data_IF_695748401962
#
_entry.id   IF_695748401962
#
_cell.length_a   1.000
_cell.length_b   1.000
_cell.length_c   1.000
_cell.angle_alpha   90.00
_cell.angle_beta   90.00
_cell.angle_gamma   90.00
#
_symmetry.space_group_name_H-M   'P 1'
#
loop_
_entity.id
_entity.type
_entity.pdbx_description
1 polymer ?
#
# COMPACT_ATOMS: atom_id res chain seq x y z
N UNK A 1 14.97 23.34 1.49
CA UNK A 1 13.64 23.08 2.05
C UNK A 1 14.19 23.26 3.39
N UNK A 2 14.97 22.63 4.11
CA UNK A 2 14.99 23.28 5.47
C UNK A 2 16.10 24.39 5.79
N UNK A 3 17.00 24.48 4.99
CA UNK A 3 17.55 25.76 4.97
C UNK A 3 16.89 27.16 4.66
N UNK A 4 15.65 26.77 3.83
CA UNK A 4 14.52 27.48 3.52
C UNK A 4 13.39 28.04 4.13
N UNK A 5 12.96 27.44 4.66
CA UNK A 5 12.23 27.60 5.68
C UNK A 5 12.40 27.33 7.33
N UNK A 6 13.49 26.94 7.97
CA UNK A 6 13.67 27.57 8.78
C UNK A 6 13.23 26.27 10.04
N UNK A 7 13.22 26.67 11.41
CA UNK A 7 12.38 25.20 12.02
C UNK A 7 11.32 25.36 12.22
N UNK A 8 10.44 24.33 11.91
CA UNK A 8 9.07 24.07 11.59
C UNK A 8 8.37 22.90 12.65
N UNK A 9 7.58 22.60 13.11
CA UNK A 9 6.64 21.43 13.42
C UNK A 9 6.51 20.64 12.10
N UNK A 10 6.74 18.94 12.72
CA UNK A 10 6.63 18.18 11.50
C UNK A 10 5.19 17.62 11.27
N UNK A 11 4.38 18.16 11.96
CA UNK A 11 2.94 18.66 10.63
C UNK A 11 3.15 19.34 9.11
N UNK A 12 3.94 20.77 10.20
CA UNK A 12 4.05 21.71 9.06
C UNK A 12 4.79 21.06 7.81
N UNK A 13 5.74 20.54 8.30
CA UNK A 13 6.75 19.88 7.05
C UNK A 13 6.10 18.91 6.31
N UNK A 14 5.39 17.99 7.07
CA UNK A 14 4.73 17.09 6.46
C UNK A 14 3.63 17.58 5.14
N UNK A 15 2.90 18.56 5.83
CA UNK A 15 1.73 19.60 4.73
C UNK A 15 2.79 20.31 3.42
N UNK A 16 3.80 20.94 3.58
CA UNK A 16 4.68 21.40 2.77
C UNK A 16 5.19 20.35 2.02
N UNK A 17 5.73 19.37 2.17
CA UNK A 17 5.93 17.87 1.27
C UNK A 17 5.21 17.52 0.66
N UNK A 18 3.91 17.26 1.22
CA UNK A 18 2.66 16.67 0.61
C UNK A 18 2.10 18.03 -0.18
N UNK A 19 1.94 19.12 -0.16
CA UNK A 19 1.98 20.64 -1.03
C UNK A 19 2.61 20.20 -2.25
N UNK A 20 3.97 19.76 -2.29
CA UNK A 20 5.09 20.01 -3.46
C UNK A 20 4.98 18.93 -3.90
N UNK A 21 4.92 17.37 -3.25
CA UNK A 21 4.76 16.02 -4.17
C UNK A 21 4.04 15.37 -4.34
N UNK A 22 2.75 15.35 -3.62
CA UNK A 22 1.55 15.03 -3.34
C UNK A 22 0.46 15.33 -4.50
N UNK A 23 1.03 16.15 -5.88
CA UNK A 23 0.42 16.52 -6.66
C UNK A 23 -0.35 15.56 -7.78
N UNK A 24 -1.08 15.89 -8.62
CA UNK A 24 -1.77 14.32 -9.18
C UNK A 24 -1.03 13.53 -10.33
N UNK A 25 0.18 14.40 -10.48
CA UNK A 25 1.14 13.29 -11.56
C UNK A 25 1.72 12.50 -10.43
N UNK A 26 2.02 12.48 -8.82
CA UNK A 26 2.53 11.71 -8.41
C UNK A 26 1.44 10.66 -7.75
N UNK A 27 0.21 11.35 -7.64
CA UNK A 27 -1.04 10.47 -8.07
C UNK A 27 -1.44 9.58 -8.58
N UNK A 28 -1.33 9.78 -9.82
CA UNK A 28 -1.41 9.11 -11.24
C UNK A 28 0.06 7.81 -11.27
N UNK A 29 0.69 8.26 -10.93
CA UNK A 29 2.02 7.68 -10.70
C UNK A 29 1.74 6.24 -9.71
N UNK A 30 1.33 6.53 -8.43
CA UNK A 30 1.25 5.77 -7.53
C UNK A 30 0.07 4.88 -8.05
N UNK A 31 -1.24 5.46 -7.85
CA UNK A 31 -2.03 4.45 -8.69
C UNK A 31 -1.67 3.76 -9.91
N UNK A 32 -0.82 4.42 -10.93
CA UNK A 32 -0.89 3.22 -12.09
C UNK A 32 0.39 2.37 -11.81
N UNK A 33 1.32 2.27 -10.77
CA UNK A 33 1.99 1.48 -10.09
C UNK A 33 1.57 0.49 -9.22
N UNK A 34 0.10 0.82 -8.41
CA UNK A 34 -0.95 0.08 -7.96
C UNK A 34 -1.36 -1.33 -8.69
N UNK A 35 -1.74 -0.31 -9.74
CA UNK A 35 -2.61 -1.16 -10.32
C UNK A 35 -2.05 -2.15 -11.41
N UNK A 36 -0.84 -1.93 -12.10
CA UNK A 36 0.04 -2.79 -12.55
C UNK A 36 0.38 -3.49 -11.67
N UNK A 37 0.73 -3.77 -10.67
CA UNK A 37 1.45 -4.51 -9.80
C UNK A 37 0.50 -6.16 -9.51
N UNK A 38 1.38 -6.69 -10.23
CA UNK A 38 0.92 -8.44 -9.89
C UNK A 38 1.96 -8.47 -9.16
N UNK A 39 1.73 -9.96 -8.24
CA UNK A 39 3.06 -10.97 -7.58
C UNK A 39 3.14 -11.95 -8.54
N UNK A 40 4.22 -12.17 -8.44
CA UNK A 40 5.18 -13.66 -9.30
C UNK A 40 5.76 -14.06 -7.67
N UNK A 41 4.81 -15.22 -7.87
CA UNK A 41 5.39 -16.07 -6.55
C UNK A 41 6.67 -16.95 -6.29
N UNK A 42 7.07 -16.72 -7.56
CA UNK A 42 8.38 -17.67 -7.93
C UNK A 42 9.34 -16.08 -7.69
N UNK A 43 9.09 -15.57 -8.53
CA UNK A 43 10.06 -14.10 -8.00
C UNK A 43 10.14 -13.34 -6.81
N UNK A 44 9.08 -12.81 -6.58
CA UNK A 44 8.89 -11.88 -5.48
C UNK A 44 8.74 -12.59 -4.07
N UNK A 45 8.88 -12.13 -2.89
CA UNK A 45 8.78 -12.01 -1.95
C UNK A 45 7.52 -11.69 -1.19
N UNK A 46 6.43 -12.52 -1.19
CA UNK A 46 5.01 -12.02 0.00
C UNK A 46 4.94 -10.69 0.99
N UNK A 47 5.76 -11.32 1.61
CA UNK A 47 6.01 -10.17 3.05
C UNK A 47 6.59 -8.68 2.31
N UNK A 48 7.55 -8.19 1.38
CA UNK A 48 8.04 -6.96 1.60
C UNK A 48 7.29 -6.80 0.02
N UNK A 49 5.99 -7.47 -0.51
CA UNK A 49 5.29 -6.96 -1.91
C UNK A 49 4.35 -6.62 -1.26
N UNK A 50 4.14 -7.16 -0.32
CA UNK A 50 2.40 -6.98 -0.10
C UNK A 50 2.46 -5.63 1.27
N UNK A 51 3.70 -5.44 1.64
CA UNK A 51 3.73 -4.05 2.69
C UNK A 51 4.13 -2.80 1.83
N UNK A 52 4.40 -3.48 0.60
CA UNK A 52 5.05 -2.35 -0.24
C UNK A 52 3.49 -1.45 -0.97
N UNK A 53 2.84 -2.35 -1.35
CA UNK A 53 1.45 -2.20 -1.96
C UNK A 53 0.77 -1.53 -0.49
N UNK A 54 0.92 -1.97 0.79
CA UNK A 54 0.15 -1.30 1.83
C UNK A 54 0.56 0.07 1.67
N UNK A 55 1.76 0.40 1.84
CA UNK A 55 2.16 1.74 2.04
C UNK A 55 1.90 2.74 0.70
N UNK A 56 1.66 2.20 -0.49
CA UNK A 56 1.10 2.72 -1.88
C UNK A 56 -0.38 3.01 -1.32
N UNK A 57 -1.37 2.56 -0.98
CA UNK A 57 -2.66 2.82 -0.33
C UNK A 57 -3.26 3.25 0.31
N UNK A 58 -1.95 2.86 1.46
CA UNK A 58 -2.05 4.44 2.55
C UNK A 58 -1.91 5.73 2.38
N UNK A 59 -0.98 5.63 1.30
CA UNK A 59 -0.23 7.03 0.79
C UNK A 59 -1.95 7.56 -0.21
N UNK A 60 -1.92 6.80 -1.00
CA UNK A 60 -3.09 7.27 -1.92
C UNK A 60 -4.43 7.58 -1.19
N UNK A 61 -5.11 6.68 -0.28
CA UNK A 61 -6.43 6.95 0.15
C UNK A 61 -6.38 6.61 2.10
N UNK A 62 -5.48 7.98 2.58
CA UNK A 62 -5.07 7.44 4.24
C UNK A 62 -6.11 7.24 5.34
N UNK A 63 -7.52 7.43 4.88
CA UNK A 63 -8.97 7.35 5.82
C UNK A 63 -9.50 5.89 5.25
N UNK A 64 -8.74 5.05 4.48
CA UNK A 64 -8.81 3.73 3.67
C UNK A 64 -9.14 2.69 4.99
N UNK A 65 -9.96 1.86 5.22
CA UNK A 65 -10.11 0.55 6.31
C UNK A 65 -8.75 -0.15 6.19
N UNK A 66 -8.11 -1.02 7.20
CA UNK A 66 -7.56 -1.62 6.53
C UNK A 66 -7.58 -3.01 6.08
N UNK A 67 -8.95 -3.81 6.56
CA UNK A 67 -9.69 -4.82 5.59
C UNK A 67 -9.94 -4.30 4.26
N UNK A 68 -10.37 -3.12 3.87
CA UNK A 68 -10.83 -2.67 2.40
C UNK A 68 -9.16 -2.84 1.86
N UNK A 69 -8.26 -2.31 2.45
CA UNK A 69 -7.06 -2.26 1.95
C UNK A 69 -6.68 -3.73 1.32
N UNK A 70 -6.23 -4.41 2.64
CA UNK A 70 -6.04 -5.95 2.19
C UNK A 70 -7.12 -6.65 0.84
N UNK A 71 -8.43 -6.27 0.70
CA UNK A 71 -9.42 -6.60 0.07
C UNK A 71 -8.79 -6.30 -1.34
N UNK A 72 -8.44 -4.68 -1.29
CA UNK A 72 -7.66 -4.41 -3.06
C UNK A 72 -6.29 -4.97 -3.19
N UNK A 73 -5.53 -5.51 -2.01
CA UNK A 73 -4.03 -5.74 -2.78
C UNK A 73 -4.45 -7.72 -2.81
N UNK A 74 -5.38 -8.16 -2.42
CA UNK A 74 -5.71 -9.63 -2.78
C UNK A 74 -6.18 -9.92 -3.81
N UNK A 75 -6.98 -8.68 -3.98
CA UNK A 75 -7.28 -8.94 -5.76
C UNK A 75 -6.51 -8.69 -7.17
N UNK A 76 -4.84 -8.42 -6.42
CA UNK A 76 -4.17 -8.17 -7.40
C UNK A 76 -3.56 -9.69 -7.63
N UNK A 77 -3.42 -10.29 -6.56
CA UNK A 77 -2.76 -12.09 -6.52
C UNK A 77 -3.74 -12.72 -7.60
N UNK A 78 -4.79 -12.88 -7.57
CA UNK A 78 -5.87 -12.69 -8.22
C UNK A 78 -5.97 -14.89 -8.37
N UNK A 79 -7.14 -15.49 -9.35
CA UNK A 79 -6.94 -16.65 -9.58
C UNK A 79 -7.09 -17.69 -8.52
N UNK A 80 -6.22 -18.99 -8.62
CA UNK A 80 -5.71 -19.55 -7.76
C UNK A 80 -4.86 -19.23 -6.18
N UNK A 81 -4.05 -18.21 -6.24
CA UNK A 81 -3.34 -17.26 -5.47
C UNK A 81 -4.34 -16.63 -4.42
N UNK A 82 -5.42 -16.07 -4.74
CA UNK A 82 -6.62 -15.47 -4.06
C UNK A 82 -6.99 -16.50 -3.43
N UNK A 83 -7.69 -17.38 -4.09
CA UNK A 83 -8.38 -18.35 -3.74
C UNK A 83 -7.65 -18.81 -2.65
N UNK A 84 -6.47 -19.54 -2.44
CA UNK A 84 -5.93 -20.19 -1.26
C UNK A 84 -5.51 -19.00 0.16
N UNK A 85 -5.37 -18.10 -0.71
CA UNK A 85 -5.19 -16.97 0.90
C UNK A 85 -6.84 -16.91 1.58
N UNK A 86 -7.30 -16.48 0.49
CA UNK A 86 -9.21 -16.44 1.39
C UNK A 86 -9.17 -17.39 2.46
N UNK A 87 -9.10 -18.75 1.40
CA UNK A 87 -9.29 -20.24 2.63
C UNK A 87 -8.76 -19.94 3.64
N UNK A 88 -7.24 -19.43 3.79
CA UNK A 88 -6.83 -19.51 5.31
C UNK A 88 -7.30 -18.49 5.75
N UNK A 89 -7.22 -17.25 5.51
CA UNK A 89 -7.66 -16.07 6.08
C UNK A 89 -9.01 -15.90 6.72
N UNK A 90 -9.23 -16.52 7.95
CA UNK A 90 -10.84 -16.56 8.03
C UNK A 90 -10.61 -14.76 9.29
N UNK A 91 -12.02 -14.16 8.70
CA UNK A 91 -12.16 -12.72 9.33
C UNK A 91 -12.10 -12.95 11.10
N UNK A 92 -11.87 -11.84 12.08
CA UNK A 92 -11.32 -10.76 11.16
C UNK A 92 -9.45 -12.01 11.02
N UNK A 93 -8.79 -10.74 10.16
CA UNK A 93 -7.53 -11.33 9.78
C UNK A 93 -6.36 -10.09 9.85
N UNK A 94 -5.43 -10.33 10.37
CA UNK A 94 -4.33 -9.32 10.85
C UNK A 94 -3.44 -9.06 9.02
N UNK A 95 -2.84 -7.95 8.92
CA UNK A 95 -1.95 -8.02 7.92
C UNK A 95 -0.96 -9.02 7.57
N UNK A 96 -0.56 -9.96 9.20
CA UNK A 96 0.40 -11.07 9.38
C UNK A 96 -0.52 -12.12 8.82
N UNK A 97 -1.30 -12.11 8.82
CA UNK A 97 -1.79 -13.78 8.54
C UNK A 97 -1.96 -13.51 6.97
N UNK A 98 -2.44 -12.19 6.08
CA UNK A 98 -2.71 -12.21 5.12
C UNK A 98 -0.99 -12.49 4.18
N UNK A 99 -0.31 -12.83 5.16
CA UNK A 99 1.23 -12.50 4.58
C UNK A 99 1.79 -13.56 4.53
N UNK A 100 1.13 -14.47 5.39
CA UNK A 100 1.47 -15.59 6.20
C UNK A 100 0.87 -16.99 5.12
N UNK A 101 -0.56 -16.22 4.80
CA UNK A 101 -1.24 -16.95 3.74
C UNK A 101 -0.80 -17.06 2.07
N UNK A 102 0.37 -16.25 1.74
CA UNK A 102 0.76 -15.76 0.37
C UNK A 102 1.94 -16.99 0.38
#
# INVERSE_FOLDING_TARGET
MRQDHGKHSWPWWKEKILSKWANDSWRFKMERSFEEAIINIERDRPMPWFLKQKDRLTALHPDMSEKLGHKRILRKCGGYLEHSIRSRCIEPCSTEDYINAM
#
